data_IF_315958310066
#
_entry.id   IF_315958310066
#
_cell.length_a   1.000
_cell.length_b   1.000
_cell.length_c   1.000
_cell.angle_alpha   90.00
_cell.angle_beta   90.00
_cell.angle_gamma   90.00
#
_symmetry.space_group_name_H-M   'P 1'
#
loop_
_entity.id
_entity.type
_entity.pdbx_description
1 polymer ?
#
# COMPACT_ATOMS: atom_id res chain seq x y z
N UNK A 1 21.91 9.01 6.16
CA UNK A 1 20.35 9.08 5.82
C UNK A 1 19.95 10.86 6.48
N UNK A 2 19.76 11.59 5.47
CA UNK A 2 19.08 12.97 6.36
C UNK A 2 18.10 13.26 6.94
N UNK A 3 17.82 13.76 7.39
CA UNK A 3 16.39 14.15 8.38
C UNK A 3 15.12 13.83 7.54
N UNK A 4 15.36 14.53 6.39
CA UNK A 4 14.14 15.10 4.92
C UNK A 4 13.92 13.71 4.68
N UNK A 5 15.71 12.69 3.93
CA UNK A 5 15.01 11.57 3.38
C UNK A 5 14.49 10.45 4.38
N UNK A 6 14.18 10.59 5.77
CA UNK A 6 14.03 9.53 6.65
C UNK A 6 12.30 10.38 6.78
N UNK A 7 12.22 11.50 7.34
CA UNK A 7 10.55 11.96 6.85
C UNK A 7 10.17 11.37 5.91
N UNK A 8 10.60 11.30 4.53
CA UNK A 8 9.98 11.07 3.22
C UNK A 8 9.75 9.38 3.37
N UNK A 9 10.61 9.04 3.21
CA UNK A 9 10.63 7.67 3.57
C UNK A 9 9.21 7.23 4.77
N UNK A 10 9.22 7.69 5.99
CA UNK A 10 8.66 7.45 6.79
C UNK A 10 7.07 7.14 6.19
N UNK A 11 6.69 8.77 5.89
CA UNK A 11 5.68 9.37 4.78
C UNK A 11 5.33 7.91 3.68
N UNK A 12 6.02 7.70 3.20
CA UNK A 12 5.93 6.70 2.02
C UNK A 12 5.60 5.45 2.70
N UNK A 13 6.34 5.02 3.83
CA UNK A 13 5.46 3.77 4.51
C UNK A 13 4.10 3.89 4.73
N UNK A 14 4.16 4.67 5.64
CA UNK A 14 2.90 4.80 5.97
C UNK A 14 1.58 5.42 5.38
N UNK A 15 1.37 5.79 4.28
CA UNK A 15 1.06 6.04 3.47
C UNK A 15 0.53 4.36 2.51
N UNK A 16 1.75 4.30 2.17
CA UNK A 16 1.93 2.71 1.03
C UNK A 16 0.81 1.51 2.30
N UNK A 17 1.02 2.03 3.47
CA UNK A 17 0.40 0.37 4.42
C UNK A 17 -1.00 1.27 4.27
N UNK A 18 -1.49 2.50 4.70
CA UNK A 18 -2.59 2.59 4.72
C UNK A 18 -3.32 2.50 3.42
N UNK A 19 -2.70 2.80 2.33
CA UNK A 19 -3.11 2.04 0.63
C UNK A 19 -3.26 0.79 0.96
N UNK A 20 -2.60 -0.41 1.29
CA UNK A 20 -2.61 -1.89 1.12
C UNK A 20 -3.76 -2.19 2.10
N UNK A 21 -4.20 -1.75 3.44
CA UNK A 21 -5.10 -1.88 4.05
C UNK A 21 -6.37 -1.56 3.35
N UNK A 22 -6.16 -0.75 3.31
CA UNK A 22 -7.64 0.05 2.31
C UNK A 22 -8.18 -0.81 0.80
N UNK A 23 -7.02 -1.38 0.33
CA UNK A 23 -7.03 -2.09 -0.43
C UNK A 23 -7.51 -3.79 -0.19
N UNK A 24 -7.09 -4.07 0.87
CA UNK A 24 -7.44 -5.21 1.64
C UNK A 24 -9.35 -5.60 1.74
N UNK A 25 -9.22 -4.27 2.66
CA UNK A 25 -11.42 -3.53 3.10
C UNK A 25 -11.75 -4.27 1.37
N UNK A 26 -11.97 -3.29 0.59
CA UNK A 26 -12.16 -3.19 -0.48
C UNK A 26 -11.72 -4.71 -1.41
N UNK A 27 -10.92 -5.42 -1.70
CA UNK A 27 -10.97 -6.67 -2.00
C UNK A 27 -11.52 -7.63 -1.26
N UNK A 28 -12.43 -7.79 0.22
CA UNK A 28 -13.07 -8.27 0.58
C UNK A 28 -14.36 -7.85 0.02
N UNK A 29 -14.92 -7.02 -0.50
CA UNK A 29 -16.10 -6.07 -0.78
C UNK A 29 -16.06 -7.24 -1.92
N UNK A 30 -15.51 -7.56 -2.95
CA UNK A 30 -15.29 -7.64 -4.29
C UNK A 30 -15.39 -9.25 -4.31
N UNK A 31 -15.48 -10.20 -3.18
CA UNK A 31 -15.79 -11.52 -3.42
C UNK A 31 -15.04 -12.39 -4.10
N UNK A 32 -15.28 -13.84 -4.62
CA UNK A 32 -14.25 -14.84 -5.19
C UNK A 32 -14.07 -14.47 -6.67
N UNK A 33 -13.26 -13.55 -6.92
CA UNK A 33 -12.85 -13.57 -8.46
C UNK A 33 -12.83 -14.60 -9.24
N UNK A 34 -13.31 -14.72 -10.30
CA UNK A 34 -12.83 -16.15 -11.40
C UNK A 34 -12.14 -15.30 -12.51
N UNK A 35 -11.28 -15.93 -13.22
CA UNK A 35 -10.24 -15.42 -14.50
C UNK A 35 -11.24 -14.64 -15.59
N UNK A 36 -12.41 -15.88 -15.65
CA UNK A 36 -13.02 -15.93 -16.71
C UNK A 36 -13.74 -14.31 -16.78
N UNK A 37 -13.81 -13.74 -15.85
CA UNK A 37 -14.63 -12.12 -15.35
C UNK A 37 -13.47 -11.17 -15.53
N UNK A 38 -12.36 -10.81 -16.23
CA UNK A 38 -11.32 -10.16 -15.67
C UNK A 38 -12.00 -8.50 -16.13
N UNK A 39 -12.92 -8.42 -16.99
CA UNK A 39 -13.64 -7.29 -17.59
C UNK A 39 -14.34 -6.55 -16.13
N UNK A 40 -15.59 -7.57 -15.70
CA UNK A 40 -15.80 -7.05 -14.79
C UNK A 40 -15.22 -7.30 -13.75
N UNK A 41 -14.31 -7.35 -13.45
CA UNK A 41 -13.20 -7.49 -12.32
C UNK A 41 -13.13 -5.73 -12.31
N UNK A 42 -12.13 -5.38 -13.61
CA UNK A 42 -11.99 -4.36 -13.61
C UNK A 42 -13.14 -2.96 -13.39
N UNK A 43 -14.21 -3.80 -13.72
CA UNK A 43 -15.11 -2.28 -13.43
C UNK A 43 -15.62 -2.74 -12.22
N UNK A 44 -15.18 -3.20 -11.66
CA UNK A 44 -16.18 -3.90 -9.87
C UNK A 44 -14.97 -3.04 -9.07
N UNK A 45 -13.48 -3.18 -9.45
CA UNK A 45 -12.68 -2.53 -8.96
C UNK A 45 -12.55 -0.33 -8.89
N UNK A 46 -13.29 -0.19 -9.94
CA UNK A 46 -13.86 1.37 -10.60
C UNK A 46 -15.10 1.92 -9.35
N UNK A 47 -15.62 0.91 -8.95
CA UNK A 47 -17.33 1.06 -8.67
C UNK A 47 -16.82 1.54 -6.92
N UNK A 48 -15.88 0.49 -6.66
CA UNK A 48 -16.00 0.09 -4.94
C UNK A 48 -14.65 1.52 -4.85
N UNK A 49 -15.01 2.43 -3.61
CA UNK A 49 -14.38 3.79 -3.36
C UNK A 49 -13.34 3.24 -2.83
N UNK A 50 -13.01 2.46 -1.86
CA UNK A 50 -12.15 1.55 -0.97
C UNK A 50 -10.84 0.96 -2.25
N UNK A 51 -11.34 0.68 -3.05
CA UNK A 51 -10.18 0.03 -3.86
C UNK A 51 -9.62 1.05 -4.56
N UNK A 52 -10.16 2.24 -5.51
CA UNK A 52 -9.67 3.61 -5.88
C UNK A 52 -8.98 4.29 -4.78
N UNK A 53 -9.18 4.89 -3.52
CA UNK A 53 -8.53 5.23 -2.88
C UNK A 53 -7.40 4.70 -1.90
N UNK A 54 -7.58 3.19 -1.66
CA UNK A 54 -6.50 2.44 -1.52
C UNK A 54 -5.78 2.39 -2.86
N UNK A 55 -5.89 2.15 -4.29
CA UNK A 55 -4.52 1.76 -5.07
C UNK A 55 -4.09 3.29 -5.22
N UNK A 56 -4.66 4.42 -5.21
CA UNK A 56 -4.20 5.82 -5.54
C UNK A 56 -3.29 6.22 -4.10
N UNK A 57 -3.72 6.17 -2.69
CA UNK A 57 -2.62 6.08 -1.85
C UNK A 57 -1.37 5.41 -1.84
N UNK A 58 -1.55 3.74 -2.33
CA UNK A 58 -0.64 2.87 -1.91
C UNK A 58 0.34 3.74 -3.43
N UNK A 59 -0.66 3.82 -4.37
CA UNK A 59 0.56 4.42 -5.58
C UNK A 59 1.45 5.66 -5.28
N UNK A 60 0.90 6.79 -4.31
CA UNK A 60 1.65 7.37 -3.97
C UNK A 60 2.78 7.31 -3.07
N UNK A 61 2.51 6.33 -1.89
CA UNK A 61 3.26 5.56 -1.10
C UNK A 61 4.49 5.30 -2.30
N UNK A 62 4.40 4.56 -2.88
CA UNK A 62 4.90 3.78 -4.07
C UNK A 62 5.86 5.04 -4.65
N UNK A 63 5.36 5.71 -5.39
CA UNK A 63 6.29 6.87 -5.95
C UNK A 63 7.14 7.87 -5.15
N UNK A 64 6.98 8.25 -3.76
CA UNK A 64 7.51 8.57 -3.15
C UNK A 64 8.88 8.03 -2.22
N UNK A 65 8.10 6.44 -2.14
CA UNK A 65 9.17 5.55 -2.13
C UNK A 65 10.82 5.23 -3.18
N UNK A 66 10.09 5.35 -4.38
CA UNK A 66 11.12 5.82 -5.68
C UNK A 66 11.95 6.86 -5.84
N UNK A 67 11.26 8.26 -5.21
CA UNK A 67 11.92 9.53 -5.00
C UNK A 67 12.79 8.73 -3.80
N UNK A 68 12.84 8.43 -2.52
CA UNK A 68 14.14 7.92 -1.81
C UNK A 68 14.78 6.78 -2.50
N UNK A 69 14.77 5.77 -3.12
CA UNK A 69 16.10 5.35 -3.80
C UNK A 69 16.69 5.81 -4.69
N UNK A 70 16.25 7.16 -5.23
CA UNK A 70 17.02 7.72 -6.11
C UNK A 70 18.46 8.63 -5.17
N UNK A 71 18.43 8.17 -3.94
CA UNK A 71 18.87 9.54 -2.56
C UNK A 71 19.47 8.41 -1.93
N UNK A 72 18.97 7.06 -1.40
CA UNK A 72 19.90 6.52 -0.34
C UNK A 72 19.72 4.99 -1.05
N UNK A 73 20.17 4.15 -0.68
CA UNK A 73 20.89 3.12 -0.79
C UNK A 73 20.05 1.66 -0.68
N UNK A 74 19.04 1.19 -1.33
CA UNK A 74 18.70 -0.23 -0.93
C UNK A 74 18.81 -1.10 0.20
N UNK A 75 20.14 -1.15 0.55
CA UNK A 75 20.51 -1.84 1.59
C UNK A 75 20.31 -0.86 2.91
N UNK A 76 19.81 0.38 3.13
CA UNK A 76 19.14 1.42 4.12
C UNK A 76 17.80 0.96 4.04
N UNK A 77 17.21 1.54 3.38
CA UNK A 77 15.78 1.32 2.78
C UNK A 77 14.82 0.27 2.78
N UNK A 78 15.38 -0.98 2.53
CA UNK A 78 14.61 -2.41 2.77
C UNK A 78 14.74 -2.90 4.13
N UNK A 79 15.51 -2.81 5.24
CA UNK A 79 15.15 -2.86 6.10
C UNK A 79 14.06 -2.29 6.98
N UNK A 80 14.20 -0.95 6.68
CA UNK A 80 12.63 0.09 7.04
C UNK A 80 11.46 -0.34 6.27
N UNK A 81 11.34 -0.79 5.45
CA UNK A 81 10.64 -1.13 4.62
C UNK A 81 9.44 -2.47 5.27
N UNK A 82 10.79 -3.01 5.45
CA UNK A 82 10.34 -4.45 6.22
C UNK A 82 9.89 -4.07 7.62
N UNK A 83 10.20 -3.67 8.44
CA UNK A 83 10.20 -3.23 9.85
C UNK A 83 8.44 -2.35 9.00
N UNK A 84 8.29 -1.83 8.08
CA UNK A 84 6.95 -1.30 7.88
C UNK A 84 5.71 -2.33 8.03
N UNK A 85 6.23 -3.60 7.48
CA UNK A 85 5.14 -4.58 7.26
C UNK A 85 4.55 -5.13 8.72
N UNK A 86 4.94 -4.67 9.66
CA UNK A 86 4.39 -4.45 10.70
C UNK A 86 3.10 -3.80 11.24
N UNK A 87 2.90 -2.74 10.48
CA UNK A 87 1.62 -2.25 10.73
C UNK A 87 0.47 -2.90 9.95
N UNK A 88 0.95 -3.36 8.52
CA UNK A 88 -0.47 -4.00 8.00
C UNK A 88 -0.85 -5.32 8.63
N UNK A 89 -0.07 -5.60 9.15
CA UNK A 89 0.14 -7.36 10.01
C UNK A 89 -1.23 -6.73 11.51
N UNK A 90 -0.43 -5.88 12.14
CA UNK A 90 -1.24 -5.70 13.08
C UNK A 90 -2.81 -5.04 12.52
N UNK A 91 -2.86 -4.08 12.25
CA UNK A 91 -3.85 -3.31 11.22
C UNK A 91 -5.33 -4.41 11.12
N UNK A 92 -4.28 -5.80 10.33
CA UNK A 92 -5.44 -6.95 9.74
C UNK A 92 -5.54 -7.70 11.32
N UNK A 93 -4.86 -7.95 11.62
CA UNK A 93 -5.11 -8.68 12.88
C UNK A 93 -6.18 -7.88 14.01
N UNK A 94 -6.04 -6.61 14.34
CA UNK A 94 -6.97 -5.70 15.09
C UNK A 94 -8.15 -5.56 14.70
N UNK A 95 -8.16 -5.50 13.67
CA UNK A 95 -9.59 -4.37 12.04
C UNK A 95 -10.05 -5.86 11.66
N UNK A 96 -9.57 -6.57 11.01
CA UNK A 96 -9.62 -7.63 10.15
C UNK A 96 -9.91 -9.29 10.43
N UNK A 97 -10.80 -9.05 11.38
CA UNK A 97 -10.73 -10.53 11.81
C UNK A 97 -10.39 -11.72 11.23
#
# INVERSE_FOLDING_TARGET
MSPREFSLLLISLLISVAGQFLLKIGALKLGKVHARNFWSLIFNIITIPELLLGLTSYGIGVLAYILILTRVNLSVTAPAVLVGYIFPILLSYFILK
#
